data_IF_676113011517
#
_entry.id   IF_676113011517
#
_cell.length_a   1.000
_cell.length_b   1.000
_cell.length_c   1.000
_cell.angle_alpha   90.00
_cell.angle_beta   90.00
_cell.angle_gamma   90.00
#
_symmetry.space_group_name_H-M   'P 1'
#
loop_
_entity.id
_entity.type
_entity.pdbx_description
1 polymer ?
#
# COMPACT_ATOMS: atom_id res chain seq x y z
N UNK A 1 5.20 11.90 -22.33
CA UNK A 1 5.30 12.51 -21.14
C UNK A 1 5.57 11.18 -19.91
N UNK A 2 5.95 11.62 -18.71
CA UNK A 2 5.99 11.01 -17.47
C UNK A 2 4.67 10.89 -17.16
N UNK A 3 4.43 10.48 -16.34
CA UNK A 3 2.79 10.33 -15.89
C UNK A 3 2.87 9.70 -14.34
N UNK A 4 3.79 10.77 -13.45
CA UNK A 4 3.65 10.43 -12.21
C UNK A 4 1.90 9.76 -11.09
N UNK A 5 2.20 8.76 -10.72
CA UNK A 5 0.63 8.69 -9.72
C UNK A 5 -0.70 8.86 -10.32
N UNK A 6 -0.55 8.18 -12.17
CA UNK A 6 -1.38 8.73 -12.70
C UNK A 6 -1.45 8.04 -13.84
N UNK A 7 -2.59 7.14 -14.49
CA UNK A 7 -2.39 6.17 -15.49
C UNK A 7 -4.31 5.51 -15.71
N UNK A 8 -4.28 4.32 -16.97
CA UNK A 8 -5.55 3.41 -16.84
C UNK A 8 -6.05 3.01 -15.68
N UNK A 9 -5.11 2.29 -15.50
CA UNK A 9 -5.31 1.18 -14.21
C UNK A 9 -4.05 1.36 -13.59
N UNK A 10 -4.47 1.65 -12.22
CA UNK A 10 -3.44 1.69 -11.39
C UNK A 10 -3.73 1.03 -10.25
N UNK A 11 -3.35 -0.30 -8.97
CA UNK A 11 -3.87 -0.55 -7.71
C UNK A 11 -3.31 1.05 -6.77
N UNK A 12 -4.47 0.47 -5.81
CA UNK A 12 -4.16 1.68 -4.32
C UNK A 12 -3.43 0.86 -3.45
N UNK A 13 -1.98 1.42 -2.85
CA UNK A 13 -1.36 0.67 -1.92
C UNK A 13 -1.53 0.66 -0.40
N UNK A 14 -2.26 -0.15 0.46
CA UNK A 14 -2.72 -0.08 1.89
C UNK A 14 -1.19 0.85 2.51
N UNK A 15 -0.15 0.64 2.03
CA UNK A 15 1.15 1.60 2.86
C UNK A 15 1.98 1.76 1.64
N UNK A 16 1.53 3.23 1.56
CA UNK A 16 2.00 3.92 0.02
C UNK A 16 3.35 4.45 0.45
N UNK A 17 4.17 4.35 1.81
CA UNK A 17 5.32 4.81 2.09
C UNK A 17 6.77 3.91 1.24
N UNK A 18 7.36 5.23 0.92
CA UNK A 18 8.49 4.54 -0.02
C UNK A 18 9.63 3.80 0.96
N UNK A 19 9.86 2.61 0.63
CA UNK A 19 10.74 2.44 1.48
C UNK A 19 11.95 1.96 0.65
N UNK A 20 13.49 2.28 1.51
CA UNK A 20 14.37 2.42 0.83
C UNK A 20 15.60 1.22 1.60
N UNK A 21 16.67 1.00 0.94
CA UNK A 21 17.71 -0.17 1.06
C UNK A 21 18.18 0.72 2.09
N UNK A 22 19.28 -0.62 2.99
CA UNK A 22 20.14 0.32 4.23
C UNK A 22 20.87 1.53 3.86
N UNK A 23 21.33 1.30 2.32
CA UNK A 23 21.96 2.47 1.81
C UNK A 23 21.71 4.16 1.70
N UNK A 24 20.23 4.14 1.89
CA UNK A 24 19.26 4.93 1.48
C UNK A 24 18.51 5.38 0.12
N UNK A 25 19.07 4.08 -0.57
CA UNK A 25 18.56 4.57 -2.37
C UNK A 25 17.10 3.88 -2.26
N UNK A 26 16.29 4.19 -2.85
CA UNK A 26 14.79 3.73 -3.24
C UNK A 26 14.42 2.38 -3.63
N UNK A 27 14.08 1.45 -2.76
CA UNK A 27 13.90 0.07 -3.13
C UNK A 27 12.78 -0.01 -4.30
N UNK A 28 13.07 -0.79 -5.21
CA UNK A 28 12.31 -0.77 -6.88
C UNK A 28 10.67 -1.53 -6.30
N UNK A 29 9.46 -0.76 -6.87
CA UNK A 29 8.33 -0.54 -6.93
C UNK A 29 8.28 -2.77 -7.30
N UNK A 30 8.43 -3.15 -7.14
CA UNK A 30 8.16 -4.67 -7.77
C UNK A 30 8.50 -5.15 -6.15
N UNK A 31 9.57 -4.79 -5.81
CA UNK A 31 9.45 -5.12 -4.25
C UNK A 31 8.38 -4.76 -3.32
N UNK A 32 8.13 -3.43 -3.18
CA UNK A 32 7.59 -2.51 -2.50
C UNK A 32 5.79 -2.71 -2.48
N UNK A 33 5.49 -3.62 -3.63
CA UNK A 33 4.30 -3.70 -3.77
C UNK A 33 3.40 -4.90 -3.49
N UNK A 34 4.57 -5.74 -2.35
CA UNK A 34 3.90 -6.82 -1.44
C UNK A 34 2.92 -6.61 0.05
N UNK A 35 3.11 -5.64 0.34
CA UNK A 35 1.93 -5.03 1.33
C UNK A 35 0.81 -4.28 0.66
N UNK A 36 0.28 -4.07 -0.74
CA UNK A 36 -0.22 -3.20 -1.37
C UNK A 36 -2.13 -3.63 -0.69
N UNK A 37 -1.85 -4.96 -0.75
CA UNK A 37 -3.30 -5.23 -0.28
C UNK A 37 -3.74 -4.77 1.16
N UNK A 38 -5.27 -4.46 1.28
CA UNK A 38 -5.73 -4.05 2.30
C UNK A 38 -6.31 -5.43 2.72
N UNK A 39 -6.06 -5.14 4.18
CA UNK A 39 -6.25 -6.62 5.20
C UNK A 39 -6.34 -6.99 6.68
N UNK A 40 -6.95 -7.45 7.29
CA UNK A 40 -6.75 -7.14 8.80
C UNK A 40 -5.29 -7.78 9.26
N UNK A 41 -4.68 -8.59 8.56
CA UNK A 41 -3.82 -9.80 8.56
C UNK A 41 -2.38 -8.77 9.02
N UNK A 42 -1.08 -9.20 9.57
CA UNK A 42 -0.01 -8.56 8.55
C UNK A 42 0.31 -8.92 7.92
N UNK A 43 1.37 -8.10 7.41
CA UNK A 43 2.28 -8.58 6.15
C UNK A 43 2.86 -9.40 6.46
N UNK A 44 3.50 -10.25 5.67
CA UNK A 44 5.10 -11.02 5.90
C UNK A 44 5.94 -10.28 6.21
N UNK A 45 7.30 -10.03 6.95
CA UNK A 45 8.67 -9.79 7.30
C UNK A 45 9.55 -10.69 6.18
N UNK A 46 10.69 -10.02 5.76
CA UNK A 46 11.39 -10.78 5.18
C UNK A 46 12.74 -10.24 5.15
N UNK A 47 13.63 -10.81 4.87
CA UNK A 47 15.15 -10.05 4.64
C UNK A 47 15.72 -9.93 3.01
N UNK A 48 15.95 -8.91 2.49
CA UNK A 48 16.38 -8.95 0.87
C UNK A 48 17.96 -9.20 1.33
N UNK A 49 18.66 -9.09 -0.32
CA UNK A 49 20.17 -8.85 0.44
C UNK A 49 20.19 -8.01 -1.57
N UNK A 50 21.20 -6.86 -1.21
CA UNK A 50 21.51 -5.74 -2.66
C UNK A 50 23.01 -5.76 -2.26
N UNK A 51 23.94 -6.90 -3.38
CA UNK A 51 25.32 -6.80 -3.11
C UNK A 51 26.00 -6.83 -1.89
N UNK A 52 25.31 -8.68 -1.45
CA UNK A 52 25.66 -8.74 0.22
C UNK A 52 25.60 -8.21 0.98
N UNK A 53 24.65 -6.66 1.26
CA UNK A 53 24.04 -6.37 2.23
C UNK A 53 22.80 -6.74 2.18
N UNK A 54 22.38 -6.97 3.78
CA UNK A 54 20.92 -7.75 4.41
C UNK A 54 20.36 -6.40 4.29
N UNK A 55 19.04 -5.92 4.09
CA UNK A 55 18.02 -5.26 4.56
C UNK A 55 16.81 -6.01 5.36
N UNK A 56 16.04 -5.82 6.62
CA UNK A 56 14.61 -6.04 6.34
C UNK A 56 13.86 -5.48 6.40
N UNK A 57 12.97 -6.12 5.98
CA UNK A 57 11.45 -5.32 5.80
C UNK A 57 10.67 -6.11 6.71
N UNK A 58 10.53 -5.47 8.00
CA UNK A 58 9.98 -5.72 9.16
C UNK A 58 8.11 -6.37 8.49
N UNK A 59 7.73 -6.99 9.54
CA UNK A 59 6.18 -7.01 9.34
C UNK A 59 5.31 -5.88 9.57
N UNK A 60 4.40 -5.21 8.70
CA UNK A 60 3.37 -4.24 9.16
C UNK A 60 2.28 -4.86 9.72
N UNK A 61 1.59 -4.27 10.67
CA UNK A 61 -0.01 -4.20 10.89
C UNK A 61 -0.66 -4.09 10.07
N UNK A 62 -1.94 -4.96 9.44
CA UNK A 62 -3.38 -5.14 8.34
C UNK A 62 -3.79 -3.62 8.42
N UNK A 63 -4.07 -2.87 7.24
CA UNK A 63 -4.60 -1.76 6.94
C UNK A 63 -6.26 -1.86 5.98
N UNK A 64 -7.05 -2.28 6.88
CA UNK A 64 -8.84 -2.74 6.77
C UNK A 64 -9.36 -1.37 5.74
N UNK A 65 -8.62 -0.07 5.84
CA UNK A 65 -9.69 0.97 5.36
C UNK A 65 -8.52 1.50 4.42
N UNK A 66 -9.58 1.79 2.94
CA UNK A 66 -9.46 2.43 2.13
C UNK A 66 -10.33 3.84 2.59
N UNK A 67 -9.91 5.10 2.66
CA UNK A 67 -10.31 6.32 3.06
C UNK A 67 -10.03 7.57 1.82
N UNK A 68 -10.22 7.76 0.90
CA UNK A 68 -9.87 8.62 -0.01
C UNK A 68 -10.10 10.22 0.56
N UNK A 69 -10.77 10.50 1.57
CA UNK A 69 -10.97 11.73 2.42
C UNK A 69 -9.62 12.48 2.82
N UNK A 70 -9.38 11.13 3.74
CA UNK A 70 -8.35 11.86 4.89
C UNK A 70 -6.91 11.17 4.28
N UNK A 71 -6.61 10.24 3.65
CA UNK A 71 -5.36 9.45 3.06
C UNK A 71 -4.86 9.91 2.01
N UNK A 72 -3.53 10.16 1.51
CA UNK A 72 -3.01 9.91 0.14
C UNK A 72 -2.17 8.76 -0.16
N UNK A 73 -2.74 7.86 -1.24
CA UNK A 73 -1.92 6.67 -1.39
C UNK A 73 -0.70 6.89 -2.52
N UNK A 74 0.13 8.20 -2.84
CA UNK A 74 0.88 8.34 -3.39
C UNK A 74 2.08 8.97 -2.22
N UNK A 75 3.33 8.51 -2.87
CA UNK A 75 4.36 9.01 -1.44
C UNK A 75 5.14 9.77 -2.84
N UNK A 76 5.47 11.26 -2.55
CA UNK A 76 6.43 12.09 -3.99
C UNK A 76 7.91 11.90 -4.06
N UNK A 77 8.26 10.59 -2.98
CA UNK A 77 9.82 9.66 -2.90
C UNK A 77 9.75 9.08 -3.60
N UNK A 78 8.84 8.19 -4.28
CA UNK A 78 8.61 7.03 -4.87
C UNK A 78 7.33 7.08 -6.09
N UNK A 79 8.00 8.24 -6.81
CA UNK A 79 6.46 8.69 -8.27
C UNK A 79 5.96 7.94 -8.76
N UNK A 80 6.31 6.62 -9.15
CA UNK A 80 5.50 5.53 -9.71
C UNK A 80 5.26 4.82 -9.10
N UNK A 81 5.41 4.58 -7.43
CA UNK A 81 4.81 3.21 -7.00
C UNK A 81 3.03 3.60 -6.15
N UNK A 82 2.61 4.51 -6.28
CA UNK A 82 0.95 4.60 -6.35
C UNK A 82 0.67 5.47 -7.55
N UNK A 83 -0.50 6.00 -6.54
CA UNK A 83 -1.47 6.18 -7.60
C UNK A 83 -2.20 7.94 -6.85
N UNK A 84 -1.92 8.73 -7.69
CA UNK A 84 -2.80 9.80 -6.99
C UNK A 84 -4.36 9.69 -7.28
N UNK A 85 -5.20 9.88 -6.19
CA UNK A 85 -6.63 9.99 -6.23
C UNK A 85 -7.53 10.87 -5.55
N UNK A 86 -8.84 10.47 -6.42
CA UNK A 86 -9.58 11.84 -6.47
C UNK A 86 -9.90 11.49 -5.14
N UNK A 87 -10.94 12.91 -4.30
CA UNK A 87 -11.71 12.57 -3.12
C UNK A 87 -12.95 12.47 -3.29
N UNK A 88 -13.40 11.81 -3.00
CA UNK A 88 -15.36 11.65 -3.80
C UNK A 88 -15.42 11.27 -2.13
N UNK A 89 -15.22 11.32 -1.20
CA UNK A 89 -15.54 10.71 -0.15
C UNK A 89 -15.73 9.47 0.11
N UNK A 90 -15.39 8.89 -0.48
CA UNK A 90 -15.40 7.46 -0.29
C UNK A 90 -14.55 6.29 0.75
N UNK A 91 -15.18 5.81 1.57
CA UNK A 91 -14.51 4.88 2.82
C UNK A 91 -15.34 3.45 1.83
N UNK A 92 -14.04 2.95 2.42
CA UNK A 92 -14.48 0.86 1.90
C UNK A 92 -13.70 0.50 3.08
N UNK A 93 -14.36 -0.33 3.67
CA UNK A 93 -13.79 -1.15 5.42
C UNK A 93 -14.01 -2.33 4.84
N UNK A 94 -12.70 -3.61 5.39
CA UNK A 94 -13.21 -4.65 5.64
C UNK A 94 -13.83 -4.87 6.92
N UNK A 95 -15.16 -5.62 6.95
CA UNK A 95 -15.73 -5.39 8.49
C UNK A 95 -15.65 -7.03 8.74
N UNK A 96 -15.23 -8.08 7.56
CA UNK A 96 -14.63 -9.53 7.83
C UNK A 96 -13.95 -10.26 7.15
N UNK A 97 -13.59 -10.42 7.39
CA UNK A 97 -12.13 -11.14 6.58
C UNK A 97 -11.75 -13.29 7.17
N UNK A 98 -12.18 -14.25 6.03
CA UNK A 98 -12.25 -15.21 6.72
C UNK A 98 -10.66 -15.95 6.88
N UNK A 99 -10.05 -16.50 8.29
CA UNK A 99 -8.65 -16.76 8.48
C UNK A 99 -8.16 -17.30 7.26
N UNK A 100 -8.89 -18.00 6.84
CA UNK A 100 -8.41 -18.76 5.39
C UNK A 100 -8.03 -17.70 3.98
N UNK A 101 -8.47 -16.47 4.34
CA UNK A 101 -8.55 -15.17 2.77
C UNK A 101 -9.33 -15.46 2.03
N UNK A 102 -9.75 -16.43 1.84
CA UNK A 102 -10.87 -17.11 1.27
C UNK A 102 -12.42 -16.02 0.59
N UNK A 103 -12.78 -15.51 1.78
CA UNK A 103 -13.61 -14.52 1.67
C UNK A 103 -13.66 -13.23 2.58
N UNK A 104 -13.82 -12.32 2.01
CA UNK A 104 -14.04 -10.96 2.97
C UNK A 104 -15.37 -10.51 2.47
N UNK A 105 -15.94 -9.16 3.36
CA UNK A 105 -17.22 -7.97 3.35
C UNK A 105 -16.65 -7.38 3.81
N UNK A 106 -17.39 -6.58 2.50
CA UNK A 106 -17.05 -4.95 3.19
C UNK A 106 -18.08 -4.36 3.03
N UNK A 107 -17.73 -2.92 3.98
CA UNK A 107 -18.69 -1.94 3.69
C UNK A 107 -18.10 -0.70 3.08
N UNK A 108 -19.00 -0.11 2.40
CA UNK A 108 -18.89 0.78 1.46
C UNK A 108 -19.48 2.02 2.08
N UNK A 109 -18.96 2.94 2.65
CA UNK A 109 -19.86 4.39 2.99
C UNK A 109 -19.16 5.77 2.73
N UNK A 110 -19.85 6.85 3.18
CA UNK A 110 -19.18 7.94 3.44
C UNK A 110 -17.87 7.89 4.29
N UNK A 111 -16.72 9.16 3.30
CA UNK A 111 -15.54 9.08 4.61
C UNK A 111 -15.73 10.58 5.51
N UNK A 112 -16.50 10.10 6.56
CA UNK A 112 -16.72 11.34 7.58
C UNK A 112 -15.22 11.88 7.62
N UNK A 113 -14.07 13.04 7.86
CA UNK A 113 -13.67 13.83 8.51
C UNK A 113 -13.01 13.58 10.31
#
# INVERSE_FOLDING_TARGET
MRHPGTGLVLPVDAHPKARRWSDGTLMRNRIQTYDAPFTEYRTDGFTLHRADVPTVIPSLPGNRIFNDHVNTYYDESNTFGGVKITDTNTKIAIVKESSSGSTITLKVSEAMK
#
